data_IF_036340071500
#
_entry.id   IF_036340071500
#
_cell.length_a   1.000
_cell.length_b   1.000
_cell.length_c   1.000
_cell.angle_alpha   90.00
_cell.angle_beta   90.00
_cell.angle_gamma   90.00
#
_symmetry.space_group_name_H-M   'P 1'
#
loop_
_entity.id
_entity.type
_entity.pdbx_description
1 polymer ?
#
# COMPACT_ATOMS: atom_id res chain seq x y z
N UNK A 1 -25.45 -32.50 68.97
CA UNK A 1 -25.99 -30.97 68.33
C UNK A 1 -25.03 -30.10 68.10
N UNK A 2 -24.97 -29.91 66.87
CA UNK A 2 -24.12 -28.12 66.38
C UNK A 2 -22.92 -27.59 66.93
N UNK A 3 -21.81 -28.09 65.86
CA UNK A 3 -21.62 -26.96 64.61
C UNK A 3 -21.17 -26.03 65.22
N UNK A 4 -19.93 -25.34 65.20
CA UNK A 4 -19.30 -24.00 64.07
C UNK A 4 -18.36 -24.08 64.17
N UNK A 5 -17.05 -23.91 63.00
CA UNK A 5 -16.22 -23.37 62.33
C UNK A 5 -15.30 -22.66 63.11
N UNK A 6 -14.02 -23.35 62.42
CA UNK A 6 -12.68 -22.71 62.97
C UNK A 6 -12.54 -22.06 61.53
N UNK A 7 -12.17 -20.60 61.61
CA UNK A 7 -11.92 -19.68 60.18
C UNK A 7 -10.41 -19.94 59.61
N UNK A 8 -10.14 -20.79 58.61
CA UNK A 8 -8.95 -20.93 57.65
C UNK A 8 -8.94 -19.14 57.43
N UNK A 9 -7.85 -18.29 57.51
CA UNK A 9 -7.08 -16.99 56.93
C UNK A 9 -6.53 -17.70 55.68
N UNK A 10 -7.05 -17.55 54.42
CA UNK A 10 -6.15 -17.72 53.03
C UNK A 10 -5.27 -16.37 52.69
N UNK A 11 -4.20 -16.06 52.87
CA UNK A 11 -3.37 -14.88 52.82
C UNK A 11 -2.86 -15.13 50.91
N UNK A 12 -3.89 -14.61 50.55
CA UNK A 12 -3.76 -14.31 48.80
C UNK A 12 -2.71 -13.55 48.80
N UNK A 13 -1.14 -13.69 48.39
CA UNK A 13 -0.89 -12.91 48.31
C UNK A 13 -0.84 -12.62 46.58
N UNK A 14 -1.28 -11.09 46.40
CA UNK A 14 -1.83 -10.35 45.45
C UNK A 14 -0.16 -9.65 45.23
N UNK A 15 0.38 -10.55 44.19
CA UNK A 15 1.63 -10.08 42.90
C UNK A 15 1.15 -8.88 42.33
N UNK A 16 0.71 -7.67 43.02
CA UNK A 16 1.22 -6.01 42.40
C UNK A 16 2.17 -6.88 40.98
N UNK A 17 1.75 -7.33 39.89
CA UNK A 17 2.28 -6.92 38.76
C UNK A 17 3.07 -5.18 38.05
N UNK A 18 3.87 -4.75 39.00
CA UNK A 18 4.45 -3.58 38.54
C UNK A 18 4.20 -3.71 36.70
N UNK A 19 3.18 -2.71 36.01
CA UNK A 19 3.59 -2.76 35.01
C UNK A 19 4.89 -2.69 34.31
N UNK A 20 5.13 -3.77 33.42
CA UNK A 20 6.78 -3.20 32.45
C UNK A 20 5.98 -2.06 32.19
N UNK A 21 7.64 -1.14 32.19
CA UNK A 21 7.25 -0.41 31.03
C UNK A 21 7.50 -0.37 29.51
N UNK A 22 5.97 0.08 29.63
CA UNK A 22 5.71 -0.06 27.83
C UNK A 22 7.02 0.46 27.22
N UNK A 23 8.10 0.22 26.89
CA UNK A 23 8.69 0.14 25.44
C UNK A 23 8.29 1.69 24.75
N UNK A 24 8.01 2.86 24.86
CA UNK A 24 7.69 3.51 23.96
C UNK A 24 8.95 3.42 22.57
N UNK A 25 7.81 2.30 22.04
CA UNK A 25 8.79 2.21 20.29
C UNK A 25 9.22 3.31 19.61
N UNK A 26 10.56 3.64 19.94
CA UNK A 26 11.06 4.74 19.32
C UNK A 26 10.82 4.93 17.56
N UNK A 27 10.07 5.15 17.15
CA UNK A 27 10.13 5.26 15.89
C UNK A 27 11.41 5.47 14.80
N UNK A 28 11.05 4.89 13.69
CA UNK A 28 12.56 4.90 13.20
C UNK A 28 11.87 5.68 12.01
N UNK A 29 12.68 7.07 12.19
CA UNK A 29 12.73 8.18 11.11
C UNK A 29 13.46 8.18 10.29
N UNK A 30 14.02 6.57 9.93
CA UNK A 30 15.11 6.75 8.35
C UNK A 30 14.21 5.52 7.48
N UNK A 31 12.71 5.23 7.43
CA UNK A 31 12.24 4.34 7.19
C UNK A 31 12.58 4.11 5.36
N UNK A 32 13.21 3.07 4.86
CA UNK A 32 13.48 2.47 3.62
C UNK A 32 11.60 1.22 3.37
N UNK A 33 10.96 2.00 1.60
CA UNK A 33 9.94 1.15 1.56
C UNK A 33 10.43 0.31 0.25
N UNK A 34 9.89 -0.77 0.11
CA UNK A 34 10.41 -1.64 -1.34
C UNK A 34 9.06 -1.24 -2.17
N UNK A 35 9.59 -0.68 -3.55
CA UNK A 35 8.62 -0.77 -4.16
C UNK A 35 8.61 -2.16 -5.69
N UNK A 36 7.70 -2.64 -5.31
CA UNK A 36 8.09 -3.97 -6.37
C UNK A 36 7.83 -3.46 -7.94
N UNK A 37 8.93 -4.10 -8.24
CA UNK A 37 9.33 -4.09 -9.87
C UNK A 37 8.07 -4.82 -10.71
N UNK A 38 7.59 -5.02 -11.69
CA UNK A 38 7.01 -5.40 -12.80
C UNK A 38 7.42 -5.73 -14.05
N UNK A 39 7.41 -6.43 -14.48
CA UNK A 39 7.51 -6.71 -16.53
C UNK A 39 7.33 -5.61 -17.19
N UNK A 40 8.20 -5.26 -18.15
CA UNK A 40 7.85 -4.48 -18.75
C UNK A 40 7.18 -4.15 -19.81
N UNK A 41 6.57 -2.86 -19.73
CA UNK A 41 5.40 -2.79 -20.76
C UNK A 41 5.90 -3.22 -22.10
N UNK A 42 4.23 -3.82 -22.70
CA UNK A 42 4.56 -4.69 -23.99
C UNK A 42 4.82 -3.71 -25.03
N UNK A 43 5.68 -3.54 -25.98
CA UNK A 43 5.83 -2.22 -26.68
C UNK A 43 6.71 -1.36 -26.65
N UNK A 44 7.31 -1.28 -24.95
CA UNK A 44 8.11 -0.19 -24.68
C UNK A 44 9.54 -0.23 -25.32
N UNK A 45 9.95 0.54 -26.21
CA UNK A 45 11.21 1.09 -27.03
C UNK A 45 12.08 1.42 -26.22
N UNK A 46 11.89 1.90 -25.16
CA UNK A 46 13.10 2.17 -23.98
C UNK A 46 13.07 1.13 -22.93
N UNK A 47 12.32 0.11 -22.83
CA UNK A 47 12.66 -1.08 -22.08
C UNK A 47 14.03 -1.76 -22.10
N UNK A 48 14.89 -1.21 -20.80
CA UNK A 48 16.10 -1.82 -20.45
C UNK A 48 15.98 -2.91 -19.35
N UNK A 49 16.76 -4.27 -19.33
CA UNK A 49 16.40 -5.64 -18.67
C UNK A 49 14.73 -5.98 -18.67
N UNK A 50 14.13 -6.41 -17.57
CA UNK A 50 13.24 -7.50 -17.71
C UNK A 50 12.05 -7.00 -16.89
N UNK A 51 12.14 -5.73 -16.05
CA UNK A 51 11.22 -4.90 -15.11
C UNK A 51 11.84 -3.65 -14.82
N UNK A 52 10.77 -3.09 -14.73
CA UNK A 52 10.56 -1.31 -14.52
C UNK A 52 9.62 -1.02 -13.60
N UNK A 53 10.12 -0.07 -12.83
CA UNK A 53 9.36 0.90 -11.64
C UNK A 53 9.41 2.48 -12.29
N UNK A 54 8.13 3.02 -12.17
CA UNK A 54 7.65 4.19 -13.04
C UNK A 54 8.28 5.30 -11.54
N UNK A 55 8.87 6.03 -12.03
CA UNK A 55 9.81 7.40 -11.36
C UNK A 55 8.22 8.18 -10.04
N UNK A 56 7.26 8.06 -10.62
CA UNK A 56 6.00 8.55 -9.53
C UNK A 56 5.99 8.30 -8.21
N UNK A 57 6.16 6.82 -8.09
CA UNK A 57 5.87 5.80 -7.11
C UNK A 57 7.40 6.06 -6.26
N UNK A 58 8.38 6.11 -6.68
CA UNK A 58 9.54 7.12 -5.97
C UNK A 58 9.51 8.05 -5.74
N UNK A 59 9.80 9.16 -6.13
CA UNK A 59 8.83 10.70 -5.91
C UNK A 59 7.82 10.73 -4.52
N UNK A 60 6.81 9.65 -4.99
CA UNK A 60 5.58 9.65 -3.86
C UNK A 60 5.99 9.29 -2.80
N UNK A 61 6.72 8.77 -2.43
CA UNK A 61 7.21 7.66 -1.12
C UNK A 61 8.80 8.81 -0.63
N UNK A 62 9.56 9.33 -1.33
CA UNK A 62 10.37 10.27 -1.02
C UNK A 62 9.98 11.62 -0.42
N UNK A 63 8.97 11.98 -1.35
CA UNK A 63 7.95 13.39 -1.26
C UNK A 63 7.54 13.43 0.48
N UNK A 64 7.42 12.11 1.04
CA UNK A 64 7.17 12.02 2.56
C UNK A 64 8.18 11.62 3.66
N UNK A 65 9.52 11.65 3.02
CA UNK A 65 10.57 11.53 3.76
C UNK A 65 10.83 10.14 4.46
N UNK A 66 10.18 9.04 2.96
CA UNK A 66 11.20 7.42 3.24
C UNK A 66 12.02 7.73 2.22
N UNK A 67 13.19 6.79 2.13
CA UNK A 67 14.13 6.01 0.76
C UNK A 67 13.37 4.88 0.44
N UNK A 68 13.32 4.55 -0.87
CA UNK A 68 12.89 3.98 -1.64
C UNK A 68 13.79 2.42 -1.92
N UNK A 69 13.64 1.67 -1.74
CA UNK A 69 14.65 -0.03 -2.41
C UNK A 69 13.87 -0.62 -3.53
N UNK A 70 13.85 -0.65 -4.93
CA UNK A 70 13.67 -1.70 -5.64
C UNK A 70 13.61 -2.79 -5.54
N UNK A 71 12.58 -3.47 -5.23
CA UNK A 71 12.56 -5.24 -5.57
C UNK A 71 11.88 -5.52 -6.75
N UNK A 72 13.54 -6.08 -7.34
CA UNK A 72 13.37 -6.81 -8.36
C UNK A 72 12.88 -8.32 -8.59
N UNK A 73 12.54 -8.40 -9.86
CA UNK A 73 11.95 -9.61 -10.15
C UNK A 73 12.73 -11.32 -10.19
N UNK A 74 13.81 -11.05 -10.17
CA UNK A 74 14.77 -11.90 -10.55
C UNK A 74 15.86 -12.36 -9.28
N UNK A 75 15.44 -12.81 -8.21
CA UNK A 75 16.34 -13.12 -7.21
C UNK A 75 15.48 -14.33 -6.23
N UNK A 76 16.14 -15.08 -5.58
CA UNK A 76 15.63 -16.31 -4.53
C UNK A 76 14.77 -15.88 -3.64
N UNK A 77 13.96 -17.07 -2.94
CA UNK A 77 13.01 -16.65 -1.89
C UNK A 77 13.40 -16.60 -0.71
N UNK A 78 14.97 -17.00 -0.41
CA UNK A 78 15.91 -16.18 0.63
C UNK A 78 16.06 -15.02 0.55
N UNK A 79 16.56 -14.87 -0.38
CA UNK A 79 16.71 -13.25 -0.93
C UNK A 79 15.84 -12.12 -0.62
N UNK A 80 14.63 -12.51 -0.85
CA UNK A 80 13.38 -11.83 -0.65
C UNK A 80 12.97 -11.79 0.58
N UNK A 81 13.13 -12.66 1.36
CA UNK A 81 12.98 -13.05 3.14
C UNK A 81 14.33 -11.97 3.92
N UNK A 82 15.66 -12.23 2.82
CA UNK A 82 16.19 -10.79 3.57
C UNK A 82 16.13 -9.56 3.31
N UNK A 83 15.80 -9.00 2.64
CA UNK A 83 14.91 -8.17 1.80
C UNK A 83 13.93 -7.34 2.74
N UNK A 84 12.75 -8.16 2.54
CA UNK A 84 11.95 -8.30 3.90
C UNK A 84 11.99 -7.94 5.05
N UNK A 85 13.07 -8.28 5.39
CA UNK A 85 13.57 -8.60 7.23
C UNK A 85 14.68 -7.19 7.28
N UNK A 86 14.76 -6.26 5.70
CA UNK A 86 15.64 -5.22 6.02
C UNK A 86 14.75 -3.53 5.69
N UNK A 87 13.44 -4.09 5.09
CA UNK A 87 12.92 -3.08 4.49
C UNK A 87 11.57 -2.63 5.44
N UNK A 88 11.30 -1.35 5.78
CA UNK A 88 10.24 -0.97 6.78
C UNK A 88 8.78 -1.11 5.90
N UNK A 89 8.59 -1.66 4.62
CA UNK A 89 6.95 -1.39 4.48
C UNK A 89 7.50 -1.76 2.61
N UNK A 90 5.99 -2.13 2.02
CA UNK A 90 5.87 -2.75 0.77
C UNK A 90 5.22 -1.82 -0.12
N UNK A 91 5.21 -1.03 -1.15
CA UNK A 91 4.54 -0.84 -1.70
C UNK A 91 4.47 -1.50 -3.36
N UNK A 92 3.01 -1.79 -3.96
CA UNK A 92 2.34 -2.33 -4.28
C UNK A 92 1.99 -1.57 -5.77
N UNK A 93 3.10 -1.10 -7.04
CA UNK A 93 2.06 -0.14 -7.33
C UNK A 93 1.55 -0.59 -8.92
N UNK A 94 0.58 0.58 -9.10
CA UNK A 94 -0.11 0.23 -10.07
C UNK A 94 0.44 0.00 -12.05
N UNK A 95 -0.27 -1.19 -12.71
CA UNK A 95 0.62 -1.80 -13.71
C UNK A 95 -0.68 -2.20 -14.49
N UNK A 96 -0.40 -3.28 -15.46
CA UNK A 96 -1.16 -3.90 -16.51
C UNK A 96 -0.31 -5.46 -16.41
N UNK A 97 0.37 -6.23 -15.93
CA UNK A 97 0.84 -7.56 -15.58
C UNK A 97 -0.13 -8.48 -15.30
N UNK A 98 -0.59 -9.59 -15.71
CA UNK A 98 -1.27 -10.75 -15.16
C UNK A 98 -1.29 -11.05 -13.63
N UNK A 99 -2.61 -11.07 -12.85
CA UNK A 99 -2.50 -11.12 -11.31
C UNK A 99 -2.42 -12.51 -10.93
N UNK A 100 -2.07 -13.30 -11.94
CA UNK A 100 -2.06 -14.66 -11.27
C UNK A 100 -0.57 -15.21 -11.82
N UNK A 101 -0.11 -15.16 -12.82
CA UNK A 101 0.47 -15.32 -13.42
C UNK A 101 2.73 -14.73 -13.76
N UNK A 102 1.69 -13.98 -13.30
CA UNK A 102 3.14 -12.97 -13.51
C UNK A 102 4.21 -12.99 -12.41
N UNK A 103 5.38 -12.20 -12.68
CA UNK A 103 6.52 -12.40 -11.37
C UNK A 103 6.10 -11.51 -10.69
N UNK A 104 5.53 -10.43 -10.80
CA UNK A 104 4.59 -9.10 -10.05
C UNK A 104 3.91 -9.64 -8.74
N UNK A 105 2.78 -10.99 -9.67
CA UNK A 105 2.34 -11.31 -8.48
C UNK A 105 3.00 -12.32 -7.89
N UNK A 106 3.53 -13.23 -8.46
CA UNK A 106 4.60 -14.25 -7.35
C UNK A 106 5.18 -13.36 -6.11
N UNK A 107 5.82 -11.93 -6.64
CA UNK A 107 6.47 -11.74 -5.29
C UNK A 107 5.34 -11.40 -4.49
N UNK A 108 4.55 -10.25 -5.33
CA UNK A 108 3.43 -9.75 -4.07
C UNK A 108 2.55 -11.11 -3.15
N UNK A 109 2.82 -12.03 -3.50
CA UNK A 109 2.28 -13.14 -2.47
C UNK A 109 3.09 -13.37 -1.49
N UNK A 110 4.92 -13.56 -2.12
CA UNK A 110 5.51 -13.87 -0.91
C UNK A 110 5.82 -12.43 0.05
N UNK A 111 5.89 -11.61 -0.52
CA UNK A 111 6.13 -10.19 0.62
C UNK A 111 4.43 -10.31 1.35
N UNK A 112 3.50 -10.41 0.95
CA UNK A 112 2.18 -10.70 1.62
C UNK A 112 1.87 -11.64 2.78
N UNK A 113 2.64 -12.90 2.19
CA UNK A 113 2.62 -13.31 3.37
C UNK A 113 3.15 -13.59 4.09
N UNK A 114 4.53 -12.75 4.01
CA UNK A 114 6.10 -12.54 5.30
C UNK A 114 4.92 -11.32 5.89
N UNK A 115 4.52 -10.82 5.52
CA UNK A 115 4.01 -9.67 6.44
C UNK A 115 2.24 -9.84 7.27
N UNK A 116 1.91 -10.90 6.52
CA UNK A 116 0.45 -11.38 7.22
C UNK A 116 1.38 -12.23 9.16
N UNK A 117 2.66 -12.94 8.18
CA UNK A 117 3.48 -13.72 9.27
C UNK A 117 3.69 -12.80 10.41
N UNK A 118 4.28 -12.05 10.00
CA UNK A 118 5.80 -10.79 10.64
C UNK A 118 4.45 -9.88 11.41
N UNK A 119 3.45 -9.89 11.03
CA UNK A 119 2.72 -8.63 11.84
C UNK A 119 1.33 -9.70 12.82
N UNK A 120 0.87 -11.26 12.90
CA UNK A 120 0.93 -12.39 13.27
C UNK A 120 2.17 -12.20 14.63
N UNK A 121 2.70 -11.89 14.52
CA UNK A 121 3.78 -12.42 15.24
C UNK A 121 4.32 -11.26 16.36
N UNK A 122 3.06 -10.14 15.77
CA UNK A 122 3.42 -8.49 16.71
C UNK A 122 4.88 -7.63 16.01
N UNK A 123 5.44 -7.89 14.92
CA UNK A 123 6.42 -7.41 13.90
C UNK A 123 5.73 -6.53 12.81
N UNK A 124 5.48 -5.22 13.10
CA UNK A 124 4.70 -4.06 12.10
C UNK A 124 5.13 -4.13 10.89
N UNK A 125 4.43 -4.68 9.78
CA UNK A 125 4.71 -4.19 8.77
C UNK A 125 3.75 -3.87 7.71
N UNK A 126 3.83 -2.85 6.73
CA UNK A 126 2.59 -1.87 6.54
C UNK A 126 3.03 -2.55 4.74
N UNK A 127 1.62 -2.58 4.14
CA UNK A 127 1.87 -2.63 2.93
C UNK A 127 0.47 -2.12 2.10
N UNK A 128 1.05 -0.90 0.97
CA UNK A 128 -0.04 -0.13 0.38
C UNK A 128 0.00 -0.91 -1.19
N UNK A 129 -1.13 -0.40 -1.68
CA UNK A 129 -1.76 -0.90 -3.23
C UNK A 129 -1.90 -0.23 -4.03
N UNK A 130 -1.74 0.18 -4.93
CA UNK A 130 -1.55 1.52 -5.93
C UNK A 130 -2.52 0.50 -7.27
N UNK A 131 -3.89 0.81 -7.36
CA UNK A 131 -4.26 0.46 -8.98
C UNK A 131 -4.10 -1.48 -9.01
N UNK A 132 -3.19 -1.45 -9.94
CA UNK A 132 -3.17 -2.56 -9.86
C UNK A 132 -3.03 -3.68 -8.70
N UNK A 133 -2.09 -2.90 -7.55
CA UNK A 133 -1.58 -3.69 -6.09
C UNK A 133 -3.08 -3.80 -5.49
N UNK A 134 -3.85 -2.91 -5.25
CA UNK A 134 -5.29 -3.09 -4.65
C UNK A 134 -5.85 -4.34 -5.48
N UNK A 135 -6.03 -4.46 -6.92
CA UNK A 135 -6.56 -5.70 -7.08
C UNK A 135 -5.52 -6.91 -6.71
N UNK A 136 -4.35 -7.05 -6.90
CA UNK A 136 -3.49 -8.03 -6.52
C UNK A 136 -3.79 -8.70 -5.22
N UNK A 137 -4.13 -7.25 -3.95
CA UNK A 137 -4.37 -7.35 -3.01
C UNK A 137 -5.18 -7.70 -2.65
N UNK A 138 -6.58 -7.67 -3.30
CA UNK A 138 -7.67 -8.62 -3.22
C UNK A 138 -7.69 -10.02 -3.81
N UNK A 139 -7.20 -10.72 -4.78
CA UNK A 139 -6.84 -11.67 -5.18
C UNK A 139 -6.32 -12.50 -4.42
N UNK A 140 -5.15 -11.65 -3.70
CA UNK A 140 -4.46 -12.81 -2.80
C UNK A 140 -5.23 -13.29 -1.77
N UNK A 141 -6.05 -11.87 -1.02
CA UNK A 141 -6.97 -12.23 0.12
C UNK A 141 -8.22 -12.94 -0.20
N UNK A 142 -8.51 -13.13 -1.53
CA UNK A 142 -9.92 -14.04 -1.59
C UNK A 142 -9.80 -14.98 -2.51
N UNK A 143 -8.02 -15.58 -2.87
CA UNK A 143 -7.82 -15.92 -3.73
C UNK A 143 -8.53 -16.98 -5.11
N UNK A 144 -9.02 -15.43 -5.49
CA UNK A 144 -9.92 -15.35 -6.83
C UNK A 144 -9.89 -13.82 -7.15
N UNK A 145 -9.76 -14.24 -8.81
CA UNK A 145 -9.83 -13.00 -9.76
C UNK A 145 -11.48 -12.55 -9.39
N UNK A 146 -11.95 -11.34 -9.22
CA UNK A 146 -13.11 -11.10 -8.35
C UNK A 146 -13.77 -9.58 -9.21
N UNK A 147 -12.62 -9.01 -9.90
CA UNK A 147 -12.55 -8.00 -10.69
C UNK A 147 -13.63 -8.21 -11.82
N UNK A 148 -14.19 -7.01 -11.98
CA UNK A 148 -14.93 -6.33 -12.97
C UNK A 148 -14.88 -5.62 -13.69
N UNK A 149 -15.30 -5.34 -15.09
CA UNK A 149 -14.61 -4.37 -16.25
C UNK A 149 -15.70 -3.27 -15.49
N UNK A 150 -15.21 -1.51 -15.92
CA UNK A 150 -15.54 -0.56 -15.36
C UNK A 150 -14.87 0.35 -16.66
N UNK A 151 -15.94 1.34 -16.87
CA UNK A 151 -15.05 2.14 -17.64
C UNK A 151 -14.53 3.50 -17.30
N UNK A 152 -13.16 3.79 -16.76
CA UNK A 152 -12.60 4.11 -15.58
C UNK A 152 -11.30 3.95 -16.27
N UNK A 153 -11.15 4.30 -17.58
CA UNK A 153 -9.79 4.67 -17.98
C UNK A 153 -9.69 5.98 -18.19
N UNK A 154 -8.67 6.38 -17.53
CA UNK A 154 -8.41 8.11 -18.05
C UNK A 154 -9.40 9.43 -17.67
N UNK A 155 -9.92 8.99 -16.17
CA UNK A 155 -10.88 9.83 -15.71
C UNK A 155 -10.84 10.41 -14.39
N UNK A 156 -10.65 12.05 -13.68
CA UNK A 156 -10.71 12.22 -12.93
C UNK A 156 -12.06 12.25 -12.24
N UNK A 157 -12.30 11.36 -10.72
CA UNK A 157 -13.15 11.16 -9.52
C UNK A 157 -12.96 11.96 -8.43
N UNK A 158 -14.26 12.47 -7.69
CA UNK A 158 -13.98 12.83 -6.41
C UNK A 158 -13.94 11.29 -5.83
N UNK A 159 -14.06 11.42 -4.20
CA UNK A 159 -14.22 10.06 -3.60
C UNK A 159 -15.34 10.14 -2.72
N UNK A 160 -16.33 9.21 -3.03
CA UNK A 160 -18.10 8.72 -2.01
C UNK A 160 -17.38 8.05 -1.02
N UNK A 161 -17.38 8.31 0.19
CA UNK A 161 -16.97 8.39 1.67
C UNK A 161 -17.88 7.29 2.29
N UNK A 162 -17.29 5.88 2.84
CA UNK A 162 -18.33 5.59 3.48
C UNK A 162 -18.37 5.65 5.01
N UNK A 163 -19.68 5.47 5.55
CA UNK A 163 -19.32 5.52 7.35
C UNK A 163 -18.42 4.86 7.87
N UNK A 164 -17.63 3.79 7.68
CA UNK A 164 -15.91 3.79 7.89
C UNK A 164 -14.92 4.19 7.42
N UNK A 165 -14.92 5.08 7.20
CA UNK A 165 -14.07 6.52 6.80
C UNK A 165 -13.81 7.45 8.28
N UNK A 166 -14.65 7.41 8.28
CA UNK A 166 -14.57 8.40 9.40
C UNK A 166 -14.02 7.54 10.73
N UNK A 167 -13.58 6.41 10.95
CA UNK A 167 -13.19 5.70 12.31
C UNK A 167 -11.32 4.99 10.89
N UNK A 168 -11.31 5.56 9.94
CA UNK A 168 -10.09 5.20 9.38
C UNK A 168 -8.65 5.52 9.71
N UNK A 169 -7.72 4.51 9.51
CA UNK A 169 -6.11 5.27 9.93
C UNK A 169 -5.89 5.91 8.66
N UNK A 170 -6.38 5.69 7.56
CA UNK A 170 -5.83 6.59 6.99
C UNK A 170 -5.79 7.95 6.49
N UNK A 171 -6.96 7.89 7.02
CA UNK A 171 -7.57 9.74 6.65
C UNK A 171 -7.95 10.48 7.89
N UNK A 172 -7.43 9.58 9.12
CA UNK A 172 -7.65 10.22 10.52
C UNK A 172 -6.53 11.55 10.74
N UNK A 173 -5.91 11.57 9.96
CA UNK A 173 -5.00 12.35 9.67
C UNK A 173 -5.00 14.05 8.61
N UNK A 174 -5.90 13.87 7.62
CA UNK A 174 -6.08 14.61 6.85
C UNK A 174 -6.75 15.64 7.25
N UNK A 175 -6.68 17.16 6.56
CA UNK A 175 -7.12 18.46 7.06
C UNK A 175 -8.65 18.20 6.54
N UNK A 176 -9.22 18.54 6.90
CA UNK A 176 -11.14 18.72 7.29
C UNK A 176 -11.24 19.43 5.56
N UNK A 177 -11.13 20.14 5.04
CA UNK A 177 -10.66 21.22 3.98
C UNK A 177 -10.38 20.44 2.18
N UNK A 178 -9.01 19.23 3.23
CA UNK A 178 -8.57 17.95 1.87
C UNK A 178 -10.11 17.20 1.59
N UNK A 179 -10.53 16.81 3.18
CA UNK A 179 -11.23 14.96 3.06
C UNK A 179 -12.87 16.11 2.54
N UNK A 180 -13.11 17.28 2.10
CA UNK A 180 -13.97 18.09 1.37
C UNK A 180 -14.08 17.89 0.23
N UNK A 181 -12.73 18.58 -0.30
CA UNK A 181 -12.08 18.65 -1.85
C UNK A 181 -12.25 16.78 -1.86
N UNK A 182 -11.89 16.23 -1.75
CA UNK A 182 -11.65 14.73 -1.94
C UNK A 182 -13.17 14.47 -2.52
N UNK A 183 -14.00 14.59 -1.86
CA UNK A 183 -15.70 14.07 -1.68
C UNK A 183 -16.44 14.91 -2.44
N UNK A 184 -15.96 16.28 -2.96
CA UNK A 184 -16.77 17.11 -3.70
C UNK A 184 -16.08 17.13 -5.22
N UNK A 185 -14.94 16.94 -5.19
CA UNK A 185 -13.79 17.58 -6.34
C UNK A 185 -13.76 16.61 -7.59
N UNK A 186 -13.95 16.66 -8.47
CA UNK A 186 -12.30 15.20 -9.44
C UNK A 186 -11.17 15.77 -8.97
N UNK A 187 -10.16 15.25 -8.15
CA UNK A 187 -9.10 15.36 -7.87
C UNK A 187 -8.52 13.65 -7.50
N UNK A 188 -8.76 12.46 -8.01
CA UNK A 188 -8.53 11.48 -7.83
C UNK A 188 -7.94 10.71 -9.33
N UNK A 189 -7.00 10.50 -9.91
CA UNK A 189 -6.57 9.85 -10.96
C UNK A 189 -6.57 8.45 -11.51
N UNK A 190 -7.92 7.84 -11.93
CA UNK A 190 -8.33 6.73 -12.21
C UNK A 190 -7.79 6.40 -13.68
N UNK A 191 -7.08 5.13 -13.51
CA UNK A 191 -6.46 4.26 -15.10
C UNK A 191 -6.58 3.29 -14.83
N UNK A 192 -8.11 3.05 -14.88
CA UNK A 192 -8.03 0.96 -14.68
C UNK A 192 -9.09 0.31 -15.72
N UNK A 193 -8.82 -0.61 -16.00
CA UNK A 193 -10.18 -0.95 -16.87
C UNK A 193 -10.97 -2.11 -15.72
N UNK A 194 -10.20 -2.41 -14.85
CA UNK A 194 -11.16 -3.59 -13.58
C UNK A 194 -11.00 -2.97 -12.83
N UNK A 195 -11.81 -3.35 -12.09
CA UNK A 195 -12.37 -2.58 -10.48
C UNK A 195 -12.81 -3.65 -9.52
N UNK A 196 -12.45 -4.29 -8.06
CA UNK A 196 -13.37 -4.84 -7.67
C UNK A 196 -14.86 -4.18 -7.16
N UNK A 197 -15.82 -4.64 -7.85
CA UNK A 197 -16.90 -4.22 -7.75
C UNK A 197 -17.58 -4.13 -6.30
N UNK A 198 -18.26 -3.29 -5.46
CA UNK A 198 -19.13 -3.61 -3.69
C UNK A 198 -19.94 -4.47 -3.69
N UNK A 199 -20.39 -5.68 -5.18
CA UNK A 199 -21.26 -6.33 -5.22
C UNK A 199 -20.49 -7.27 -5.27
N UNK A 200 -19.33 -7.39 -5.39
CA UNK A 200 -18.25 -8.96 -5.69
C UNK A 200 -17.77 -8.58 -4.31
N UNK A 201 -17.10 -7.68 -3.70
CA UNK A 201 -16.72 -7.73 -2.38
C UNK A 201 -17.82 -8.33 -1.31
N UNK A 202 -18.59 -7.89 -1.51
CA UNK A 202 -20.16 -8.23 -0.23
C UNK A 202 -20.14 -9.70 -0.85
N UNK A 203 -19.94 -10.47 -1.50
CA UNK A 203 -20.88 -11.50 -1.54
C UNK A 203 -19.72 -12.43 -1.19
N UNK A 204 -18.19 -12.00 -1.17
CA UNK A 204 -17.10 -12.69 -0.82
C UNK A 204 -16.60 -12.53 0.81
N UNK A 205 -17.10 -13.26 1.69
CA UNK A 205 -16.70 -13.27 3.44
C UNK A 205 -15.11 -13.50 3.57
N UNK A 206 -14.15 -13.51 3.26
CA UNK A 206 -12.77 -13.49 3.23
C UNK A 206 -12.68 -11.74 3.09
N UNK A 207 -12.56 -11.03 1.73
CA UNK A 207 -13.31 -10.00 1.37
C UNK A 207 -13.35 -8.94 2.63
N UNK A 208 -14.49 -9.04 2.81
CA UNK A 208 -15.54 -8.24 3.95
C UNK A 208 -14.65 -8.33 5.19
N UNK A 209 -14.36 -9.67 5.55
CA UNK A 209 -13.68 -9.74 6.84
C UNK A 209 -12.54 -9.23 7.00
N UNK A 210 -11.55 -9.19 5.82
CA UNK A 210 -10.19 -8.47 5.61
C UNK A 210 -10.03 -6.96 5.59
N UNK A 211 -10.67 -6.69 4.83
CA UNK A 211 -10.85 -5.15 4.44
C UNK A 211 -12.21 -4.58 4.67
N UNK A 212 -12.42 -3.27 5.52
CA UNK A 212 -13.02 -2.46 5.59
C UNK A 212 -12.92 -1.53 4.41
N UNK A 213 -14.31 -1.34 3.45
CA UNK A 213 -14.30 -0.04 2.66
C UNK A 213 -14.42 1.36 2.63
N UNK A 214 -13.27 2.08 2.80
CA UNK A 214 -13.20 3.60 3.26
C UNK A 214 -13.89 4.19 1.95
N UNK A 215 -14.08 3.88 0.53
CA UNK A 215 -14.21 5.08 -0.38
C UNK A 215 -15.11 4.24 -1.67
N UNK A 216 -16.00 4.58 -1.46
CA UNK A 216 -16.42 3.72 -3.38
C UNK A 216 -16.15 5.04 -4.74
N UNK A 217 -16.95 4.41 -5.61
CA UNK A 217 -16.81 4.98 -7.04
C UNK A 217 -18.11 4.60 -7.94
N UNK A 218 -18.43 5.08 -9.27
CA UNK A 218 -19.07 4.49 -10.01
C UNK A 218 -18.46 4.90 -11.69
N UNK A 219 -18.47 4.26 -12.15
CA UNK A 219 -18.50 4.28 -13.66
C UNK A 219 -20.09 4.88 -14.69
N UNK A 220 -20.94 5.13 -13.80
CA UNK A 220 -22.14 5.45 -14.07
C UNK A 220 -23.15 4.09 -14.38
N UNK A 221 -22.11 2.78 -14.03
CA UNK A 221 -23.30 1.37 -14.30
C UNK A 221 -23.14 0.65 -12.93
N UNK A 222 -21.69 0.05 -12.52
CA UNK A 222 -21.28 -0.21 -11.42
C UNK A 222 -20.60 0.10 -10.78
N UNK A 223 -20.93 0.20 -9.13
CA UNK A 223 -20.15 1.27 -7.86
C UNK A 223 -18.86 -0.41 -7.49
N UNK A 224 -17.74 0.56 -7.62
CA UNK A 224 -16.21 0.17 -7.29
C UNK A 224 -15.74 0.66 -6.05
N UNK A 225 -14.91 -0.08 -5.18
CA UNK A 225 -14.19 -0.32 -3.90
C UNK A 225 -13.42 0.93 -4.96
N UNK A 226 -13.33 2.03 -4.58
CA UNK A 226 -11.94 2.89 -4.39
C UNK A 226 -10.99 2.86 -3.85
N UNK A 227 -10.92 3.08 -2.17
CA UNK A 227 -9.86 3.09 -1.49
C UNK A 227 -10.46 2.17 -0.05
N UNK A 228 -9.79 1.05 0.59
CA UNK A 228 -9.80 -0.04 1.55
C UNK A 228 -8.59 0.15 2.85
N UNK A 229 -9.04 -0.30 3.68
CA UNK A 229 -7.92 -0.21 4.60
C UNK A 229 -8.13 -2.01 5.34
N UNK A 230 -7.41 -2.98 6.04
CA UNK A 230 -7.54 -4.26 6.45
C UNK A 230 -7.96 -3.76 7.79
N UNK A 231 -8.69 -4.67 8.45
CA UNK A 231 -9.62 -3.98 9.77
C UNK A 231 -8.11 -4.78 11.03
N UNK A 232 -7.22 -5.26 10.23
CA UNK A 232 -6.44 -6.10 11.73
C UNK A 232 -5.19 -5.84 11.49
N UNK A 233 -4.81 -5.82 10.28
CA UNK A 233 -3.59 -5.60 9.21
C UNK A 233 -3.47 -4.31 8.91
N UNK A 234 -1.70 -3.39 8.87
CA UNK A 234 -1.45 -2.30 8.08
C UNK A 234 -1.65 -2.61 6.71
N UNK A 235 -2.20 -2.84 6.28
CA UNK A 235 -2.46 -3.33 4.51
C UNK A 235 -3.80 -2.01 3.88
N UNK A 236 -3.25 -1.32 3.47
CA UNK A 236 -3.84 -0.45 2.69
C UNK A 236 -3.89 0.03 1.02
N UNK A 237 -5.16 0.15 0.58
CA UNK A 237 -4.61 -0.08 -1.05
C UNK A 237 -6.24 1.49 -1.41
N UNK A 238 -5.96 1.84 -2.48
CA UNK A 238 -5.90 2.47 -3.42
C UNK A 238 -6.58 1.78 -5.10
N UNK A 239 -7.88 2.48 -5.70
CA UNK A 239 -7.87 2.12 -7.15
C UNK A 239 -7.10 3.01 -7.82
N UNK A 240 -7.46 4.66 -7.03
CA UNK A 240 -6.99 5.61 -8.22
C UNK A 240 -5.31 5.76 -7.93
N UNK A 241 -4.93 6.62 -8.74
CA UNK A 241 -3.17 7.06 -8.40
C UNK A 241 -2.39 8.01 -8.04
N UNK A 242 -2.95 8.11 -6.46
CA UNK A 242 -2.27 9.57 -5.92
C UNK A 242 -0.57 10.24 -6.33
N UNK A 243 -0.19 9.01 -7.03
CA UNK A 243 1.13 9.93 -7.24
C UNK A 243 1.63 10.44 -8.28
N UNK A 244 0.28 10.35 -9.22
CA UNK A 244 0.41 11.01 -10.74
C UNK A 244 0.42 12.78 -10.58
N UNK A 245 -0.32 12.94 -9.76
CA UNK A 245 -1.31 14.53 -9.63
C UNK A 245 0.25 15.12 -9.38
N UNK A 246 1.01 15.11 -8.38
CA UNK A 246 2.43 15.98 -9.08
C UNK A 246 3.95 15.24 -9.77
N UNK A 247 3.59 14.36 -10.10
CA UNK A 247 4.85 13.44 -10.74
C UNK A 247 4.71 12.93 -12.34
N UNK A 248 3.26 12.89 -12.94
CA UNK A 248 3.15 12.61 -14.47
C UNK A 248 2.12 13.79 -15.43
N UNK A 249 2.50 13.96 -16.42
CA UNK A 249 2.21 14.89 -17.03
C UNK A 249 1.95 14.47 -18.34
N UNK A 250 1.18 13.60 -18.53
CA UNK A 250 0.73 12.95 -20.11
C UNK A 250 -0.70 13.28 -20.30
N UNK A 251 -1.01 14.04 -21.19
CA UNK A 251 -1.83 14.69 -22.07
C UNK A 251 -3.09 13.48 -21.88
N UNK A 252 -3.68 13.44 -20.78
CA UNK A 252 -5.22 12.96 -20.78
C UNK A 252 -6.10 13.10 -19.68
N UNK A 253 -7.64 13.11 -19.92
CA UNK A 253 -8.68 13.63 -19.21
C UNK A 253 -8.83 13.36 -17.68
N UNK A 254 -8.10 12.11 -17.40
CA UNK A 254 -8.05 11.83 -15.99
C UNK A 254 -6.45 12.27 -15.32
N UNK A 255 -5.78 12.78 -15.87
CA UNK A 255 -4.60 13.56 -15.44
C UNK A 255 -5.41 15.07 -14.48
N UNK A 256 -4.83 15.56 -13.04
CA UNK A 256 -5.41 16.46 -12.54
C UNK A 256 -4.06 17.08 -11.51
N UNK A 257 -3.87 18.16 -11.54
CA UNK A 257 -2.75 18.72 -11.39
C UNK A 257 -3.04 19.77 -10.24
N UNK A 258 -4.62 20.15 -10.02
CA UNK A 258 -4.82 21.28 -8.32
C UNK A 258 -4.13 21.03 -7.49
N UNK A 259 -4.30 22.24 -6.60
CA UNK A 259 -3.62 22.21 -5.26
C UNK A 259 -4.22 21.25 -4.20
N UNK A 260 -5.77 20.64 -4.64
CA UNK A 260 -6.54 19.34 -3.51
C UNK A 260 -5.29 18.41 -3.70
N UNK A 261 -5.33 17.73 -5.37
CA UNK A 261 -5.12 16.36 -5.87
C UNK A 261 -3.31 16.44 -5.71
N UNK A 262 -2.49 17.15 -5.33
CA UNK A 262 -1.24 17.41 -5.05
C UNK A 262 -1.21 17.07 -4.06
N UNK A 263 -2.09 18.22 -3.06
CA UNK A 263 -2.17 17.64 -1.70
C UNK A 263 -2.53 15.86 -1.06
N UNK A 264 -3.79 15.65 -1.48
CA UNK A 264 -3.76 14.19 -1.64
C UNK A 264 -2.73 13.49 -1.57
N UNK A 265 -1.86 13.44 -2.91
CA UNK A 265 -0.89 12.98 -2.88
C UNK A 265 0.26 12.95 -1.88
N UNK A 266 0.41 13.96 -1.12
CA UNK A 266 1.56 14.35 -0.18
C UNK A 266 0.91 13.39 1.17
N UNK A 267 -0.66 13.94 1.64
CA UNK A 267 -1.34 13.09 2.58
C UNK A 267 -1.38 11.26 2.44
N UNK A 268 -1.97 11.03 1.61
CA UNK A 268 -1.51 9.63 1.25
C UNK A 268 0.28 8.82 1.42
N UNK A 269 0.91 9.64 0.85
CA UNK A 269 2.09 9.22 1.16
C UNK A 269 2.74 9.65 1.98
N UNK A 270 2.33 10.30 3.23
CA UNK A 270 2.87 11.05 4.65
C UNK A 270 2.09 10.26 5.56
N UNK A 271 1.04 9.70 5.43
CA UNK A 271 0.53 8.09 6.01
C UNK A 271 0.74 7.00 5.83
N UNK A 272 1.28 6.80 4.92
CA UNK A 272 2.20 5.56 5.05
C UNK A 272 3.34 5.35 5.05
N UNK A 273 4.06 6.36 4.29
CA UNK A 273 5.57 6.30 5.34
C UNK A 273 5.61 6.68 6.69
N UNK A 274 4.29 7.36 7.61
CA UNK A 274 4.59 7.09 8.94
C UNK A 274 3.73 5.71 9.76
N UNK A 275 3.47 4.93 8.56
CA UNK A 275 2.98 3.56 9.03
C UNK A 275 4.56 2.66 9.01
N UNK A 276 4.82 2.71 8.15
CA UNK A 276 6.66 2.07 7.97
C UNK A 276 7.55 2.40 9.10
N UNK A 277 7.24 3.74 9.74
CA UNK A 277 8.40 4.14 10.83
C UNK A 277 8.06 3.23 12.34
N UNK A 278 6.91 2.14 11.90
CA UNK A 278 6.92 1.80 12.92
C UNK A 278 7.30 0.34 13.53
N UNK A 279 8.13 -0.07 12.72
CA UNK A 279 9.02 -1.32 12.99
C UNK A 279 10.40 -1.08 12.40
N UNK A 280 11.38 -1.79 13.29
CA UNK A 280 12.76 -1.73 13.25
C UNK A 280 14.10 -2.55 12.16
N UNK A 281 12.98 -2.97 11.28
CA UNK A 281 13.61 -3.49 10.10
C UNK A 281 14.79 -2.62 9.50
N UNK A 282 15.81 -3.45 9.44
CA UNK A 282 17.30 -2.55 8.93
C UNK A 282 17.72 -3.82 7.83
N UNK A 283 18.57 -3.15 7.09
CA UNK A 283 19.97 -3.49 6.47
C UNK A 283 20.54 -4.23 7.64
N UNK A 284 21.99 -5.60 7.10
CA UNK A 284 22.63 -5.67 7.61
C UNK A 284 24.19 -5.25 8.24
N UNK A 285 23.75 -3.84 7.39
CA UNK A 285 25.07 -2.87 7.34
C UNK A 285 24.75 -2.09 6.50
N UNK A 286 25.69 -0.94 6.77
CA UNK A 286 25.46 0.39 5.56
C UNK A 286 26.03 0.09 4.57
N UNK A 287 26.87 -0.83 3.88
CA UNK A 287 27.71 -1.10 2.90
C UNK A 287 26.26 -1.89 2.13
N UNK A 288 25.21 -2.90 2.30
CA UNK A 288 24.25 -3.27 2.03
C UNK A 288 22.62 -2.39 1.64
N UNK A 289 22.54 -1.68 2.28
CA UNK A 289 21.87 -0.79 2.69
C UNK A 289 22.07 -0.31 1.87
N UNK A 290 23.17 0.60 1.35
CA UNK A 290 23.75 1.66 0.41
C UNK A 290 23.88 1.34 -1.32
N UNK A 291 23.95 -0.18 -1.00
CA UNK A 291 23.66 -0.98 -2.41
C UNK A 291 22.00 -1.61 -2.94
N UNK A 292 21.35 -1.42 -2.11
CA UNK A 292 20.10 -1.90 -2.01
C UNK A 292 19.04 -0.48 -2.68
N UNK A 293 19.43 0.75 -2.20
CA UNK A 293 18.91 1.97 -3.21
C UNK A 293 18.73 2.12 -3.83
N UNK A 294 17.64 2.85 -4.30
CA UNK A 294 16.66 3.36 -5.31
C UNK A 294 18.07 4.41 -6.14
N UNK A 295 19.21 4.99 -5.77
CA UNK A 295 19.90 5.87 -5.51
C UNK A 295 21.03 5.23 -6.98
N UNK A 296 20.70 4.15 -6.46
CA UNK A 296 22.07 3.48 -7.75
C UNK A 296 21.53 2.92 -8.87
N UNK A 297 20.52 3.80 -9.39
CA UNK A 297 19.57 3.58 -10.55
C UNK A 297 19.35 4.84 -11.36
N UNK A 298 19.33 4.90 -12.48
CA UNK A 298 19.15 6.25 -13.33
C UNK A 298 17.94 5.84 -13.82
N UNK A 299 16.66 6.68 -13.69
CA UNK A 299 15.87 6.72 -14.29
C UNK A 299 15.86 6.99 -15.95
N UNK A 300 15.17 6.29 -16.84
CA UNK A 300 15.20 6.72 -18.42
C UNK A 300 14.20 7.46 -18.87
N UNK A 301 13.70 8.87 -19.43
CA UNK A 301 12.91 9.78 -19.89
C UNK A 301 12.22 9.05 -20.98
N UNK A 302 10.98 8.87 -20.80
CA UNK A 302 10.08 7.85 -21.54
C UNK A 302 9.40 8.89 -23.01
N UNK A 303 9.95 10.36 -22.63
CA UNK A 303 8.63 10.83 -23.60
C UNK A 303 7.66 11.66 -23.29
N UNK A 304 7.58 12.46 -23.81
CA UNK A 304 5.45 13.25 -23.42
C UNK A 304 4.53 12.45 -23.91
N UNK A 305 4.78 11.08 -24.75
CA UNK A 305 3.90 10.44 -25.27
C UNK A 305 3.65 9.32 -24.35
N UNK A 306 4.65 8.94 -23.58
CA UNK A 306 4.59 8.02 -22.27
C UNK A 306 3.44 7.71 -21.21
N UNK A 307 2.54 6.85 -20.74
CA UNK A 307 1.94 7.05 -19.58
C UNK A 307 2.51 6.95 -18.44
N UNK A 308 3.87 7.34 -18.40
CA UNK A 308 4.78 7.85 -17.58
C UNK A 308 6.29 8.72 -17.89
N UNK A 309 6.18 9.80 -17.29
CA UNK A 309 7.50 10.30 -17.61
C UNK A 309 8.81 10.00 -18.08
N UNK A 310 8.91 9.12 -16.54
CA UNK A 310 10.12 8.26 -16.49
C UNK A 310 10.57 7.13 -15.78
N UNK A 311 11.13 6.10 -16.11
CA UNK A 311 10.79 4.59 -15.49
C UNK A 311 12.19 4.55 -15.39
N UNK A 312 12.33 3.86 -14.12
CA UNK A 312 13.23 2.89 -13.80
C UNK A 312 13.41 1.43 -14.19
N UNK A 313 14.54 1.26 -14.93
CA UNK A 313 14.91 -0.14 -15.76
C UNK A 313 15.39 -0.98 -15.04
N UNK A 314 15.20 -2.68 -14.56
CA UNK A 314 16.52 -3.49 -14.12
C UNK A 314 15.87 -4.74 -15.05
N UNK A 315 17.42 -5.50 -14.64
CA UNK A 315 17.42 -6.83 -15.28
C UNK A 315 16.63 -7.46 -14.14
#
# INVERSE_FOLDING_TARGET
MSSTVAVLAVLAACLCGVPLPVESSHLNYRPIIGVLAQENIVGDIHAQGSSYIAASYVKYLESAGARVAPIRTNRTDEEYEKIFNSINGLLLPGGDVDLQTSQYSRLSKIFYDLAIKANDAFDYFPIWGTCQGLQQMTVLTSSRNLLTLTDTRAVALPLIFTPASQNSRLFKAFPKDLLQSLSEENITANFHSWSLSLQNYSRNAKLKRFYKVLTTNTDGKREFISTMEANRYPFYAVQWHPEKSPFEWVDKSGMVHSAASVRASFYTAHFFVSEAMKNHHKFSSAHEEEKALIYNYSPVFRGLNGIFMQNYYFD
#
